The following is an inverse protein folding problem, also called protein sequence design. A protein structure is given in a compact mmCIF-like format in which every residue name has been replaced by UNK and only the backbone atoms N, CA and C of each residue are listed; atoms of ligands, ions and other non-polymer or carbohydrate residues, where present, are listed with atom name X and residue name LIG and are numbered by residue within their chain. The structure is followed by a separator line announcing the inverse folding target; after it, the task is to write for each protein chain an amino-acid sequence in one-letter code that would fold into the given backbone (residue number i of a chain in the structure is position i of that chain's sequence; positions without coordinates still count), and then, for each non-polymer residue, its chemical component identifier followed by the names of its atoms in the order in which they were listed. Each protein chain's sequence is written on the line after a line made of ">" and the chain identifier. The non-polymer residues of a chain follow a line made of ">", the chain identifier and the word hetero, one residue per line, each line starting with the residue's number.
data_IF_661937518031
#
_entry.id   IF_661937518031
#
_cell.length_a   1.000
_cell.length_b   1.000
_cell.length_c   1.000
_cell.angle_alpha   90.00
_cell.angle_beta   90.00
_cell.angle_gamma   90.00
#
_symmetry.space_group_name_H-M   'P 1'
#
loop_
_entity.id
_entity.type
_entity.pdbx_description
1 polymer ?
#
# COMPACT_ATOMS: atom_id res chain seq x y z
N UNK A 1 12.49 -0.57 21.43
CA UNK A 1 11.93 -1.64 22.02
C UNK A 1 12.07 -2.23 20.54
N UNK A 2 12.57 -3.70 20.26
CA UNK A 2 12.91 -4.59 19.06
C UNK A 2 11.05 -4.74 18.63
N UNK A 3 11.30 -4.95 17.33
CA UNK A 3 9.59 -5.90 17.06
C UNK A 3 9.86 -7.31 16.54
N UNK A 4 8.42 -7.70 16.89
CA UNK A 4 8.78 -9.38 16.68
C UNK A 4 9.29 -9.64 15.38
N UNK A 5 10.60 -11.02 15.16
CA UNK A 5 11.16 -11.77 14.01
C UNK A 5 10.22 -11.97 13.03
N UNK A 6 9.22 -12.67 13.75
CA UNK A 6 7.65 -13.23 12.48
C UNK A 6 7.47 -12.22 11.79
N UNK A 7 6.97 -11.47 12.25
CA UNK A 7 6.37 -10.18 11.54
C UNK A 7 7.57 -9.95 10.34
N UNK A 8 8.49 -9.46 10.23
CA UNK A 8 9.64 -8.74 9.53
C UNK A 8 10.11 -10.40 8.46
N UNK A 9 10.10 -11.74 9.01
CA UNK A 9 9.40 -12.86 7.92
C UNK A 9 8.56 -13.07 7.19
N UNK A 10 7.69 -12.82 8.00
CA UNK A 10 6.23 -12.83 7.43
C UNK A 10 5.90 -12.04 6.56
N UNK A 11 6.00 -10.88 6.83
CA UNK A 11 5.73 -9.48 5.50
C UNK A 11 7.00 -9.66 4.51
N UNK A 12 8.16 -10.18 4.81
CA UNK A 12 9.26 -10.59 3.76
C UNK A 12 8.38 -11.46 2.50
N UNK A 13 8.24 -12.49 2.99
CA UNK A 13 8.10 -13.98 2.59
C UNK A 13 6.30 -13.16 1.44
N UNK A 14 5.87 -12.47 2.10
CA UNK A 14 4.63 -12.40 1.72
C UNK A 14 4.69 -11.39 0.13
N UNK A 15 5.80 -10.11 0.69
CA UNK A 15 6.19 -9.23 -0.52
C UNK A 15 7.16 -10.17 -1.81
N UNK A 16 7.90 -11.54 -1.40
CA UNK A 16 8.49 -12.17 -2.28
C UNK A 16 7.76 -12.86 -3.15
N UNK A 17 6.56 -13.68 -2.83
CA UNK A 17 5.35 -13.59 -3.20
C UNK A 17 4.85 -13.17 -4.13
N UNK A 18 3.87 -11.60 -3.61
CA UNK A 18 3.21 -10.54 -4.10
C UNK A 18 4.24 -9.78 -5.08
N UNK A 19 4.96 -9.63 -5.36
CA UNK A 19 5.79 -8.83 -6.25
C UNK A 19 5.95 -10.05 -7.94
N UNK A 20 6.22 -10.97 -8.07
CA UNK A 20 5.69 -11.72 -9.34
C UNK A 20 4.45 -11.75 -9.94
N UNK A 21 3.44 -12.08 -8.78
CA UNK A 21 2.03 -12.44 -9.47
C UNK A 21 1.81 -10.76 -9.94
N UNK A 22 1.89 -9.54 -9.06
CA UNK A 22 1.94 -8.50 -9.69
C UNK A 22 2.51 -8.10 -10.72
N UNK A 23 3.59 -7.91 -11.00
CA UNK A 23 3.95 -7.66 -12.51
C UNK A 23 3.65 -8.81 -13.14
N UNK A 24 3.28 -10.17 -13.15
CA UNK A 24 2.52 -10.63 -14.74
C UNK A 24 1.51 -10.15 -15.00
N UNK A 25 0.57 -9.78 -13.39
CA UNK A 25 -0.78 -9.51 -14.04
C UNK A 25 -1.00 -7.92 -14.43
N UNK A 26 -0.48 -6.67 -13.84
CA UNK A 26 -0.08 -5.24 -14.12
C UNK A 26 0.82 -4.71 -14.55
N UNK A 27 1.89 -5.59 -14.30
CA UNK A 27 3.42 -5.18 -14.97
C UNK A 27 3.94 -3.82 -14.07
N UNK A 28 5.42 -3.90 -14.52
CA UNK A 28 6.03 -3.25 -13.15
C UNK A 28 5.89 -1.76 -13.20
N UNK A 29 4.46 -0.74 -13.77
CA UNK A 29 4.35 0.35 -13.42
C UNK A 29 3.77 0.55 -11.99
N UNK A 30 2.75 -0.72 -12.31
CA UNK A 30 1.80 -0.87 -10.76
C UNK A 30 2.41 -0.79 -9.66
N UNK A 31 3.94 -1.10 -9.44
CA UNK A 31 4.74 -1.01 -8.08
C UNK A 31 4.87 0.60 -8.16
N UNK A 32 4.30 1.36 -9.14
CA UNK A 32 4.18 2.98 -8.55
C UNK A 32 2.84 3.62 -7.84
N UNK A 33 2.10 2.12 -7.60
CA UNK A 33 0.77 2.98 -6.99
C UNK A 33 1.42 3.31 -5.15
N UNK A 34 1.15 4.01 -4.52
CA UNK A 34 1.70 4.84 -3.40
C UNK A 34 1.45 3.74 -2.42
N UNK A 35 0.77 2.30 -2.39
CA UNK A 35 -0.04 1.66 -1.64
C UNK A 35 1.18 0.74 -2.04
N UNK A 36 1.63 0.41 -3.12
CA UNK A 36 2.29 -0.83 -3.57
C UNK A 36 4.13 -0.60 -3.18
N UNK A 37 4.35 1.24 -3.34
CA UNK A 37 5.55 1.20 -2.82
C UNK A 37 5.65 1.36 -1.34
N UNK A 38 4.58 1.30 -0.32
CA UNK A 38 4.39 1.20 0.43
C UNK A 38 4.39 -0.03 1.23
N UNK A 39 4.49 -1.43 0.41
CA UNK A 39 4.57 -2.70 0.72
C UNK A 39 6.30 -2.97 0.58
N UNK A 40 7.15 -1.96 0.41
CA UNK A 40 8.47 -2.07 0.06
C UNK A 40 9.14 -1.22 1.25
N UNK A 41 8.55 0.01 1.54
CA UNK A 41 8.79 0.70 2.55
C UNK A 41 8.44 0.31 4.15
N UNK A 42 7.31 -0.32 3.73
CA UNK A 42 7.02 -1.41 5.21
C UNK A 42 8.16 -2.48 5.34
N UNK A 43 8.27 -3.01 4.51
CA UNK A 43 9.34 -4.25 4.41
C UNK A 43 10.97 -3.79 5.30
N UNK A 44 11.08 -2.21 4.39
CA UNK A 44 12.53 -1.90 5.15
C UNK A 44 12.32 -1.35 6.78
N UNK A 45 10.98 -0.84 6.61
CA UNK A 45 10.43 -0.32 8.05
C UNK A 45 10.86 -1.31 9.40
N UNK A 46 10.12 -2.42 9.07
CA UNK A 46 10.06 -4.10 9.87
C UNK A 46 11.88 -4.31 10.24
N UNK A 47 12.37 -4.13 9.51
CA UNK A 47 14.01 -4.61 9.19
C UNK A 47 15.00 -3.63 9.92
N UNK A 48 14.46 -2.39 9.49
CA UNK A 48 15.28 -1.20 10.50
C UNK A 48 15.03 -0.50 11.43
N UNK A 49 13.87 -1.07 12.16
CA UNK A 49 13.10 -0.63 13.12
C UNK A 49 12.74 0.47 12.90
N UNK A 50 12.59 1.42 12.49
CA UNK A 50 12.55 2.96 11.71
C UNK A 50 11.38 3.57 12.12
N UNK A 51 11.44 4.24 13.02
CA UNK A 51 10.31 5.43 12.85
C UNK A 51 9.71 6.00 12.43
N UNK A 52 10.81 6.95 11.78
CA UNK A 52 11.06 7.38 10.05
C UNK A 52 10.16 7.51 9.02
N UNK A 53 10.31 5.66 8.53
CA UNK A 53 9.65 5.16 7.56
C UNK A 53 8.66 4.39 7.96
N UNK A 54 8.01 4.76 9.18
CA UNK A 54 7.11 4.18 9.65
C UNK A 54 5.60 5.54 9.38
N UNK A 55 6.61 6.60 9.95
CA UNK A 55 5.80 7.78 9.92
C UNK A 55 5.58 8.62 8.61
N UNK A 56 6.58 7.96 7.74
CA UNK A 56 6.72 8.44 6.21
C UNK A 56 5.43 7.77 5.20
N UNK A 57 5.37 6.54 5.90
CA UNK A 57 4.47 5.64 5.31
C UNK A 57 2.67 6.27 6.08
N UNK A 58 3.36 5.88 7.61
CA UNK A 58 1.81 6.48 8.11
C UNK A 58 0.87 7.24 7.49
N UNK A 59 1.57 8.85 7.19
CA UNK A 59 1.37 10.20 6.58
C UNK A 59 0.84 9.93 5.40
N UNK A 60 1.31 8.95 4.34
CA UNK A 60 0.73 9.07 3.18
C UNK A 60 0.09 8.03 2.93
N UNK A 61 -0.21 6.87 4.08
CA UNK A 61 -1.11 5.57 3.48
C UNK A 61 -2.28 5.65 4.34
N UNK A 62 -2.63 5.86 5.41
CA UNK A 62 -3.43 5.56 6.29
C UNK A 62 -4.94 5.89 6.41
N UNK A 63 -4.97 7.39 5.47
CA UNK A 63 -6.18 7.57 5.20
C UNK A 63 -6.74 6.87 4.14
N UNK A 64 -5.56 6.83 3.13
CA UNK A 64 -6.47 6.04 2.00
C UNK A 64 -6.60 4.59 1.83
N UNK A 65 -5.91 3.69 2.82
CA UNK A 65 -5.73 2.25 3.12
C UNK A 65 -7.24 2.40 4.20
N UNK A 66 -7.40 3.12 4.96
CA UNK A 66 -8.75 2.84 5.45
C UNK A 66 -9.75 3.17 4.98
N UNK A 67 -9.67 4.30 3.84
CA UNK A 67 -10.70 4.20 3.08
C UNK A 67 -11.26 3.28 2.13
N UNK A 68 -10.25 2.56 1.44
CA UNK A 68 -9.97 1.31 0.68
C UNK A 68 -10.75 0.22 1.50
N UNK A 69 -10.19 0.36 3.14
CA UNK A 69 -11.06 -0.90 4.11
C UNK A 69 -12.50 -0.98 3.91
N UNK A 70 -13.16 0.49 4.46
CA UNK A 70 -14.03 1.04 4.20
C UNK A 70 -15.23 0.50 3.08
N UNK A 71 -14.67 0.79 2.00
CA UNK A 71 -14.87 0.70 0.79
C UNK A 71 -15.20 -0.90 0.61
N UNK A 72 -14.41 -1.45 0.78
CA UNK A 72 -14.35 -2.92 1.10
C UNK A 72 -15.58 -3.69 1.11
N UNK A 73 -15.61 -3.13 3.04
CA UNK A 73 -16.24 -3.74 3.84
C UNK A 73 -17.47 -3.26 3.19
N UNK A 74 -18.13 -1.92 2.93
CA UNK A 74 -19.32 -1.79 2.45
C UNK A 74 -19.55 -2.66 0.95
N UNK A 75 -19.22 -3.09 0.30
CA UNK A 75 -19.33 -3.72 -0.92
C UNK A 75 -19.09 -5.19 -0.57
N UNK A 76 -18.77 -5.67 0.14
CA UNK A 76 -19.14 -6.52 0.69
C UNK A 76 -20.47 -7.17 1.52
N UNK A 77 -21.00 -5.99 2.25
CA UNK A 77 -22.05 -5.81 2.84
C UNK A 77 -23.31 -6.04 2.36
N UNK A 78 -22.94 -4.91 1.25
CA UNK A 78 -23.96 -3.88 0.62
C UNK A 78 -24.38 -4.27 -1.35
N UNK A 79 -23.10 -4.55 -1.15
CA UNK A 79 -22.93 -4.76 -2.68
C UNK A 79 -23.02 -3.47 -3.58
N UNK A 80 -22.51 -2.34 -2.48
CA UNK A 80 -22.72 -1.14 -3.24
C UNK A 80 -20.78 -0.87 -2.82
N UNK A 81 -20.43 0.43 -3.85
CA UNK A 81 -19.02 1.04 -3.71
C UNK A 81 -19.54 2.60 -3.73
N UNK A 82 -18.67 3.18 -2.53
CA UNK A 82 -18.61 4.32 -2.04
C UNK A 82 -17.73 5.19 -2.76
N UNK A 83 -16.50 4.43 -2.54
CA UNK A 83 -15.29 5.22 -3.29
C UNK A 83 -14.70 4.86 -4.52
N UNK A 84 -14.87 3.72 -5.04
CA UNK A 84 -14.59 2.98 -6.20
C UNK A 84 -13.28 2.45 -6.59
N UNK A 85 -12.80 2.23 -5.37
CA UNK A 85 -11.38 1.87 -5.35
C UNK A 85 -11.28 0.44 -5.17
N UNK A 86 -12.51 -0.31 -5.09
CA UNK A 86 -12.53 -1.86 -4.89
C UNK A 86 -13.19 -2.87 -5.59
N UNK A 87 -13.30 -2.51 -6.58
CA UNK A 87 -14.46 -3.12 -7.84
C UNK A 87 -13.96 -4.19 -8.20
N UNK A 88 -12.68 -4.11 -8.66
CA UNK A 88 -11.36 -4.81 -8.89
C UNK A 88 -11.27 -6.00 -8.32
N UNK A 89 -11.91 -6.34 -7.08
CA UNK A 89 -11.79 -6.98 -6.05
C UNK A 89 -13.34 -8.04 -6.46
N UNK A 90 -14.23 -7.71 -6.87
CA UNK A 90 -15.41 -8.59 -7.47
C UNK A 90 -15.10 -8.79 -8.94
N UNK A 91 -14.14 -8.64 -9.45
CA UNK A 91 -13.96 -8.87 -11.07
C UNK A 91 -13.51 -10.48 -11.18
N UNK A 92 -14.40 -11.02 -11.89
CA UNK A 92 -13.98 -12.64 -11.75
C UNK A 92 -13.12 -12.71 -13.00
N UNK A 93 -12.67 -11.70 -13.90
CA UNK A 93 -11.74 -11.39 -15.00
C UNK A 93 -10.37 -12.15 -14.36
N UNK A 94 -9.97 -11.14 -12.92
CA UNK A 94 -9.02 -10.99 -12.03
C UNK A 94 -8.59 -12.39 -11.20
N UNK A 95 -7.87 -13.08 -11.33
CA UNK A 95 -7.67 -14.14 -10.31
C UNK A 95 -8.17 -14.35 -9.02
N UNK A 96 -8.78 -14.99 -8.03
CA UNK A 96 -8.51 -14.61 -6.80
C UNK A 96 -7.23 -14.52 -6.25
N UNK A 97 -6.58 -15.45 -6.09
CA UNK A 97 -5.02 -15.47 -5.64
C UNK A 97 -4.58 -13.82 -5.79
N UNK A 98 -5.23 -13.27 -7.16
CA UNK A 98 -4.19 -11.61 -7.18
C UNK A 98 -5.29 -11.15 -5.99
N UNK A 99 -6.44 -10.93 -6.43
CA UNK A 99 -7.32 -10.29 -5.36
C UNK A 99 -7.32 -10.23 -3.78
N UNK A 100 -6.74 -11.80 -3.65
CA UNK A 100 -6.85 -11.90 -1.94
C UNK A 100 -4.92 -11.74 -1.68
N UNK A 101 -4.72 -11.28 -2.72
CA UNK A 101 -3.01 -10.42 -2.22
C UNK A 101 -3.30 -9.28 -2.22
N UNK A 102 -4.29 -8.46 -2.69
CA UNK A 102 -4.52 -7.23 -2.30
C UNK A 102 -5.24 -6.77 -1.18
N UNK A 103 -5.84 -7.68 -0.08
CA UNK A 103 -5.94 -7.71 1.21
C UNK A 103 -4.63 -7.23 1.71
N UNK A 104 -3.65 -6.71 1.69
CA UNK A 104 -2.18 -6.15 1.90
C UNK A 104 -3.00 -4.66 2.38
N UNK A 105 -3.79 -3.99 1.84
CA UNK A 105 -4.49 -2.75 1.77
C UNK A 105 -5.28 -2.54 3.33
N UNK A 106 -5.85 -4.07 4.04
CA UNK A 106 -6.60 -3.83 5.09
C UNK A 106 -5.38 -4.30 6.42
N UNK A 107 -4.41 -4.78 6.39
CA UNK A 107 -3.69 -5.58 6.97
C UNK A 107 -2.48 -3.96 7.33
N UNK A 108 -2.36 -3.31 6.13
CA UNK A 108 -1.43 -1.90 6.45
C UNK A 108 -1.85 -0.76 7.57
N UNK A 109 -3.28 -0.53 7.58
CA UNK A 109 -3.44 0.31 8.38
C UNK A 109 -3.45 -0.10 10.21
N UNK A 110 -3.76 -1.43 10.56
CA UNK A 110 -3.24 -1.64 11.86
C UNK A 110 -1.63 -1.53 12.09
N UNK A 111 -0.85 -2.25 10.93
CA UNK A 111 0.49 -2.54 11.26
C UNK A 111 1.19 -1.01 11.32
N UNK A 112 0.80 -0.21 10.39
CA UNK A 112 1.53 1.00 10.69
C UNK A 112 0.94 1.68 12.02
N UNK A 113 -0.15 2.17 12.18
CA UNK A 113 -0.34 2.54 13.97
C UNK A 113 0.20 1.74 14.74
N UNK A 114 0.28 -0.08 14.83
CA UNK A 114 1.02 -0.66 15.71
C UNK A 114 2.82 -0.25 15.84
N UNK A 115 3.50 0.01 14.57
CA UNK A 115 4.40 0.54 14.21
C UNK A 115 4.52 1.55 14.72
N UNK A 116 4.06 2.54 14.58
CA UNK A 116 4.17 3.92 15.48
C UNK A 116 4.00 4.02 16.60
N UNK A 117 2.86 2.84 17.55
CA UNK A 117 2.84 2.97 19.12
C UNK A 117 3.93 2.49 19.60
N UNK A 118 4.71 1.46 18.70
CA UNK A 118 6.29 0.61 19.55
C UNK A 118 7.05 1.61 19.52
N UNK A 119 7.47 2.21 18.29
CA UNK A 119 8.93 2.87 17.61
C UNK A 119 8.65 4.55 17.72
N UNK A 120 7.35 5.17 18.10
CA UNK A 120 7.50 6.28 17.98
C UNK A 120 6.84 7.12 16.90
N UNK A 121 6.33 8.25 16.76
CA UNK A 121 6.00 9.15 15.78
C UNK A 121 7.27 10.06 15.64
N UNK A 122 7.61 9.84 14.29
CA UNK A 122 8.61 11.16 13.60
C UNK A 122 8.17 12.39 12.55
N UNK A 123 7.89 13.54 13.19
CA UNK A 123 7.47 14.26 12.52
C UNK A 123 7.95 14.48 11.31
N UNK A 124 9.56 14.19 10.37
CA UNK A 124 9.79 14.43 10.11
C UNK A 124 9.38 13.47 8.66
N UNK A 125 8.60 12.81 8.44
CA UNK A 125 7.90 11.70 8.14
C UNK A 125 6.90 12.17 6.41
N UNK A 126 6.47 13.00 6.98
CA UNK A 126 5.67 14.01 5.98
C UNK A 126 6.70 14.80 5.36
N UNK A 127 7.81 15.25 5.34
CA UNK A 127 8.68 15.50 4.43
C UNK A 127 8.99 14.87 3.64
N UNK A 128 9.60 13.45 3.40
CA UNK A 128 9.39 12.36 2.68
C UNK A 128 8.13 11.83 1.81
N UNK A 129 6.86 11.74 2.58
CA UNK A 129 6.15 11.43 1.85
C UNK A 129 5.61 12.47 0.47
N UNK A 130 6.16 14.19 1.05
CA UNK A 130 6.16 15.17 0.03
C UNK A 130 6.82 14.64 -1.14
N UNK A 131 8.29 14.69 -0.61
CA UNK A 131 9.50 14.10 -1.14
C UNK A 131 9.04 13.23 -2.89
N UNK A 132 8.35 12.13 -2.37
CA UNK A 132 8.00 10.83 -3.00
C UNK A 132 7.12 11.50 -3.97
N UNK A 133 6.13 11.91 -3.29
CA UNK A 133 4.65 12.75 -4.16
C UNK A 133 5.12 12.97 -5.67
N UNK A 134 6.32 14.29 -4.84
CA UNK A 134 7.05 15.12 -6.22
C UNK A 134 7.70 14.47 -7.52
N UNK A 135 7.96 12.76 -6.73
CA UNK A 135 9.00 12.26 -7.45
C UNK A 135 8.05 11.48 -8.48
N UNK A 136 6.90 10.74 -7.74
CA UNK A 136 6.19 9.72 -7.97
C UNK A 136 5.29 10.01 -9.16
N UNK A 137 4.33 11.30 -8.69
CA UNK A 137 3.22 11.46 -9.54
C UNK A 137 3.97 12.26 -11.19
N UNK A 138 4.71 13.12 -11.32
CA UNK A 138 5.50 13.00 -12.35
C UNK A 138 5.92 12.18 -13.48
N UNK A 139 6.16 10.78 -12.67
CA UNK A 139 6.70 9.15 -13.36
C UNK A 139 5.55 8.82 -13.65
N UNK A 140 3.64 9.10 -12.95
CA UNK A 140 2.92 8.32 -13.22
C UNK A 140 2.18 8.97 -14.44
N UNK A 141 2.64 10.49 -14.28
CA UNK A 141 1.85 11.46 -15.37
C UNK A 141 2.61 10.65 -16.66
N UNK A 142 3.49 10.80 -16.50
CA UNK A 142 4.69 10.34 -18.27
C UNK A 142 4.51 9.59 -18.83
N UNK A 143 4.50 8.57 -17.67
CA UNK A 143 5.05 7.05 -18.45
C UNK A 143 3.85 6.10 -18.43
N UNK A 144 3.51 5.54 -19.51
CA UNK A 144 2.55 4.70 -19.77
C UNK A 144 1.24 4.91 -19.39
N UNK A 145 0.45 6.30 -19.69
CA UNK A 145 -0.18 7.06 -19.11
C UNK A 145 -2.06 6.79 -19.45
N UNK A 146 -1.60 5.50 -20.08
CA UNK A 146 -2.54 4.94 -20.66
C UNK A 146 -3.45 3.98 -19.02
N UNK A 147 -2.09 3.81 -18.28
CA UNK A 147 -2.78 3.00 -16.74
C UNK A 147 -3.32 4.27 -15.46
N UNK A 148 -3.48 5.43 -15.91
CA UNK A 148 -3.17 6.72 -14.78
C UNK A 148 -3.16 5.81 -13.43
N UNK A 149 -2.19 5.57 -13.42
CA UNK A 149 -1.80 5.23 -11.83
C UNK A 149 -1.60 6.57 -10.80
N UNK A 150 -2.00 6.22 -9.86
CA UNK A 150 -2.52 7.22 -8.77
C UNK A 150 -3.21 8.23 -9.29
N UNK A 151 -4.22 8.19 -10.03
CA UNK A 151 -5.04 9.07 -10.76
C UNK A 151 -4.53 10.41 -11.61
N UNK A 152 -3.17 10.60 -11.76
CA UNK A 152 -1.75 11.30 -11.43
C UNK A 152 -2.62 12.45 -12.80
N UNK A 153 -3.66 12.07 -14.00
CA UNK A 153 -3.98 12.60 -15.12
C UNK A 153 -5.45 13.25 -14.83
N UNK A 154 -6.47 13.00 -13.65
CA UNK A 154 -7.48 13.32 -13.10
C UNK A 154 -8.60 12.39 -14.05
#
# INVERSE_FOLDING_TARGET
>A
MRLPLWMKIAWTVWVIVWVPVYWKQYGAQNFLYFCDMGNFLIAVALWTESALIFSWQATGLLLFQTLYTIDLIIALLFNKHLLGGTEYMFDPKIPLFVRLLSLFHVVMPPLLLWGLWRLGFDSRGWKYQTLTTWIVVPINHFWRPEYNVNWARG
#
